data_IF_284049184145
#
_entry.id   IF_284049184145
#
_cell.length_a   1.000
_cell.length_b   1.000
_cell.length_c   1.000
_cell.angle_alpha   90.00
_cell.angle_beta   90.00
_cell.angle_gamma   90.00
#
_symmetry.space_group_name_H-M   'P 1'
#
loop_
_entity.id
_entity.type
_entity.pdbx_description
1 polymer ?
#
# COMPACT_ATOMS: atom_id res chain seq x y z
N UNK A 1 -4.04 -14.74 5.37
CA UNK A 1 -4.09 -13.39 4.47
C UNK A 1 -3.24 -12.43 4.91
N UNK A 2 -1.73 -12.10 4.39
CA UNK A 2 -0.75 -11.29 4.10
C UNK A 2 -1.56 -10.15 3.75
N UNK A 3 -0.82 -9.08 4.46
CA UNK A 3 -1.18 -7.65 3.85
C UNK A 3 0.13 -7.28 3.75
N UNK A 4 0.00 -6.19 2.54
CA UNK A 4 1.37 -5.50 1.49
C UNK A 4 0.85 -4.62 1.93
N UNK A 5 1.33 -3.44 2.13
CA UNK A 5 1.19 -1.60 2.03
C UNK A 5 2.16 -1.54 0.96
N UNK A 6 1.61 -1.59 -0.59
CA UNK A 6 2.71 -0.67 -0.87
C UNK A 6 2.83 0.64 -1.39
N UNK A 7 3.95 1.57 -0.55
CA UNK A 7 4.25 2.99 -1.23
C UNK A 7 5.26 3.66 -2.37
N UNK A 8 4.98 4.61 -3.00
CA UNK A 8 5.54 5.20 -4.05
C UNK A 8 6.67 6.46 -3.44
N UNK A 9 7.98 5.70 -3.45
CA UNK A 9 8.96 6.95 -2.60
C UNK A 9 8.97 6.57 -1.01
N UNK A 10 10.67 6.95 -0.99
CA UNK A 10 10.54 6.73 0.32
C UNK A 10 10.35 7.85 1.34
N UNK A 11 10.02 7.32 2.70
CA UNK A 11 9.54 8.32 3.97
C UNK A 11 11.07 9.11 3.91
N UNK A 12 11.06 10.52 3.53
CA UNK A 12 12.16 11.24 4.29
C UNK A 12 12.62 11.74 5.45
N UNK A 13 11.79 12.44 6.12
CA UNK A 13 11.42 12.07 7.38
C UNK A 13 11.67 10.99 8.59
N UNK A 14 12.49 11.50 9.41
CA UNK A 14 13.33 10.59 10.26
C UNK A 14 12.18 10.19 11.55
N UNK A 15 11.15 11.18 11.93
CA UNK A 15 10.38 10.80 12.98
C UNK A 15 9.48 10.11 12.32
N UNK A 16 8.43 10.52 10.95
CA UNK A 16 7.37 9.38 10.80
C UNK A 16 7.93 8.30 10.21
N UNK A 17 9.67 8.15 9.60
CA UNK A 17 10.22 6.60 10.04
C UNK A 17 9.76 5.81 10.74
N UNK A 18 10.02 6.28 12.08
CA UNK A 18 9.76 6.03 12.93
C UNK A 18 8.38 5.48 14.18
N UNK A 19 7.57 6.47 13.97
CA UNK A 19 6.17 6.27 13.70
C UNK A 19 5.51 5.65 13.03
N UNK A 20 6.20 4.95 11.67
CA UNK A 20 5.52 3.68 10.61
C UNK A 20 5.78 2.86 10.72
N UNK A 21 7.62 2.53 11.63
CA UNK A 21 7.78 1.45 12.41
C UNK A 21 7.55 0.65 13.31
N UNK A 22 6.69 1.73 14.13
CA UNK A 22 6.30 1.55 15.98
C UNK A 22 4.88 1.01 15.34
N UNK A 23 4.35 1.41 14.38
CA UNK A 23 2.73 0.86 14.01
C UNK A 23 3.26 -0.06 13.25
N UNK A 24 3.69 -0.46 11.90
CA UNK A 24 4.12 -1.46 11.46
C UNK A 24 4.79 -2.86 12.33
N UNK A 25 5.14 -2.77 13.20
CA UNK A 25 5.56 -3.43 14.59
C UNK A 25 4.74 -4.03 14.84
N UNK A 26 3.31 -3.22 15.41
CA UNK A 26 2.22 -3.15 16.32
C UNK A 26 1.28 -4.15 15.27
N UNK A 27 0.92 -4.18 14.35
CA UNK A 27 0.30 -4.59 13.01
C UNK A 27 1.17 -5.74 12.99
N UNK A 28 2.17 -6.20 13.15
CA UNK A 28 2.94 -7.57 13.14
C UNK A 28 2.28 -8.83 13.80
N UNK A 29 2.01 -8.00 15.25
CA UNK A 29 1.31 -9.03 16.37
C UNK A 29 0.18 -9.56 16.04
N UNK A 30 -0.58 -9.09 15.01
CA UNK A 30 -2.37 -9.70 14.75
C UNK A 30 -2.21 -10.40 13.42
N UNK A 31 -1.53 -9.98 12.30
CA UNK A 31 -1.46 -10.55 11.25
C UNK A 31 -0.18 -9.96 10.29
N UNK A 32 0.42 -10.79 9.54
CA UNK A 32 1.05 -10.89 8.99
C UNK A 32 1.50 -9.85 7.60
N UNK A 33 2.20 -8.60 8.12
CA UNK A 33 2.00 -7.75 7.30
C UNK A 33 3.13 -6.64 7.17
N UNK A 34 3.21 -6.64 5.93
CA UNK A 34 5.09 -5.77 5.13
C UNK A 34 4.38 -4.48 4.49
N UNK A 35 5.70 -4.00 4.58
CA UNK A 35 5.89 -2.62 4.00
C UNK A 35 6.78 -2.42 3.07
N UNK A 36 6.27 -2.56 1.08
CA UNK A 36 7.34 -1.60 0.40
C UNK A 36 7.38 -0.68 0.18
N UNK A 37 8.89 -0.37 -0.41
CA UNK A 37 8.71 1.36 -0.87
C UNK A 37 9.11 0.57 -2.14
N UNK A 38 8.21 1.01 -3.28
CA UNK A 38 8.18 1.26 -4.57
C UNK A 38 9.51 2.45 -4.87
N UNK A 39 10.65 2.45 -5.89
CA UNK A 39 11.02 3.65 -6.16
C UNK A 39 11.22 4.67 -6.74
N UNK A 40 11.25 5.72 -6.89
CA UNK A 40 10.67 6.74 -7.28
C UNK A 40 11.54 6.82 -9.08
N UNK A 41 10.74 6.97 -10.11
CA UNK A 41 11.28 7.40 -11.43
C UNK A 41 12.82 8.55 -11.37
N UNK A 42 13.61 7.34 -12.06
CA UNK A 42 14.81 7.57 -12.32
C UNK A 42 14.15 8.73 -13.63
N UNK A 43 15.07 10.01 -13.43
CA UNK A 43 14.72 11.22 -14.25
C UNK A 43 12.88 11.72 -15.09
N UNK A 44 12.26 11.34 -13.64
CA UNK A 44 11.10 11.59 -13.56
C UNK A 44 10.78 13.09 -14.22
N UNK A 45 11.79 14.38 -14.10
CA UNK A 45 11.27 15.53 -14.58
C UNK A 45 11.47 15.24 -15.93
N UNK A 46 11.84 14.89 -16.71
CA UNK A 46 12.26 14.85 -18.33
C UNK A 46 11.13 13.81 -19.10
N UNK A 47 9.84 13.68 -18.45
CA UNK A 47 8.65 12.74 -18.44
C UNK A 47 7.48 13.17 -18.42
N UNK A 48 6.54 13.47 -19.15
CA UNK A 48 4.88 14.13 -18.99
C UNK A 48 4.33 13.58 -17.90
N UNK A 49 3.66 14.14 -16.89
CA UNK A 49 2.23 13.84 -16.13
C UNK A 49 1.76 12.34 -16.50
N UNK A 50 1.71 11.99 -17.77
CA UNK A 50 0.75 10.75 -18.15
C UNK A 50 1.90 9.68 -18.32
N UNK A 51 2.93 10.25 -18.72
CA UNK A 51 4.25 8.97 -18.77
C UNK A 51 4.80 8.58 -17.55
N UNK A 52 4.87 9.68 -16.42
CA UNK A 52 5.11 9.22 -15.17
C UNK A 52 4.29 8.75 -14.22
N UNK A 53 2.94 8.72 -14.55
CA UNK A 53 2.15 8.18 -13.93
C UNK A 53 1.80 6.43 -14.43
N UNK A 54 1.60 5.90 -15.96
CA UNK A 54 2.18 4.89 -16.81
C UNK A 54 3.06 4.20 -15.96
N UNK A 55 4.70 4.75 -15.80
CA UNK A 55 5.58 3.94 -15.45
C UNK A 55 5.60 3.71 -13.89
N UNK A 56 4.90 4.39 -13.25
CA UNK A 56 4.94 4.21 -11.89
C UNK A 56 3.84 3.19 -11.60
N UNK A 57 2.93 3.06 -12.20
CA UNK A 57 1.60 1.80 -12.49
C UNK A 57 2.79 0.38 -12.49
N UNK A 58 3.19 0.94 -13.68
CA UNK A 58 4.14 -0.44 -14.08
C UNK A 58 5.13 -1.24 -13.12
N UNK A 59 5.47 -0.17 -12.07
CA UNK A 59 6.20 -0.80 -11.22
C UNK A 59 5.31 -1.41 -10.34
N UNK A 60 4.25 -0.60 -9.88
CA UNK A 60 3.56 -1.08 -8.92
C UNK A 60 3.00 -2.10 -9.05
N UNK A 61 2.69 -2.61 -10.47
CA UNK A 61 1.84 -3.71 -10.98
C UNK A 61 2.76 -4.91 -11.03
N UNK A 62 4.26 -4.68 -10.75
CA UNK A 62 5.16 -6.09 -10.77
C UNK A 62 5.07 -6.46 -8.92
N UNK A 63 4.94 -5.92 -8.30
CA UNK A 63 4.71 -6.34 -6.99
C UNK A 63 3.36 -6.70 -6.22
N UNK A 64 2.59 -7.28 -7.59
CA UNK A 64 1.14 -7.50 -7.22
C UNK A 64 0.92 -9.42 -7.95
N UNK A 65 0.21 -10.01 -7.53
CA UNK A 65 0.21 -11.41 -8.05
C UNK A 65 -1.14 -11.52 -7.91
N UNK A 66 -1.18 -13.03 -8.82
CA UNK A 66 -1.97 -13.26 -9.49
C UNK A 66 -3.05 -13.91 -8.14
N UNK A 67 -4.40 -13.06 -7.97
CA UNK A 67 -5.14 -13.79 -6.95
C UNK A 67 -5.20 -12.59 -5.30
N UNK A 68 -4.45 -11.53 -6.13
CA UNK A 68 -4.20 -10.22 -4.92
C UNK A 68 -5.31 -9.97 -4.85
N UNK A 69 -5.96 -9.33 -4.11
CA UNK A 69 -7.32 -8.65 -3.43
C UNK A 69 -6.29 -7.34 -3.18
N UNK A 70 -6.74 -6.42 -4.29
CA UNK A 70 -5.72 -4.61 -4.67
C UNK A 70 -7.01 -3.92 -3.68
N UNK A 71 -6.29 -3.19 -3.10
CA UNK A 71 -7.09 -1.48 -2.27
C UNK A 71 -6.01 -0.79 -2.46
N UNK A 72 -7.21 0.18 -3.44
CA UNK A 72 -6.69 1.36 -3.85
C UNK A 72 -6.54 2.48 -2.92
N UNK A 73 -5.55 3.06 -2.54
CA UNK A 73 -5.95 4.44 -1.27
C UNK A 73 -5.94 6.05 -2.45
N UNK A 74 -7.25 6.08 -2.18
CA UNK A 74 -7.65 7.55 -2.90
C UNK A 74 -8.57 8.53 -2.41
N UNK A 75 -8.46 9.52 -2.77
CA UNK A 75 -9.09 10.66 -2.17
C UNK A 75 -10.44 10.71 -2.55
N UNK A 76 -11.36 10.13 -3.55
CA UNK A 76 -12.35 10.07 -4.30
C UNK A 76 -13.03 8.68 -3.79
N UNK A 77 -12.16 7.78 -2.82
CA UNK A 77 -12.63 6.76 -2.62
C UNK A 77 -13.24 6.52 -1.78
N UNK A 78 -13.80 5.28 -1.34
CA UNK A 78 -14.84 4.64 -0.54
C UNK A 78 -14.40 5.39 1.31
N UNK A 79 -14.88 6.13 1.77
CA UNK A 79 -14.43 6.49 3.36
C UNK A 79 -15.17 5.41 4.18
N UNK A 80 -14.39 5.30 5.06
CA UNK A 80 -14.87 4.13 6.10
C UNK A 80 -14.25 5.06 7.86
N UNK A 81 -15.61 4.65 7.95
CA UNK A 81 -15.21 4.69 10.08
C UNK A 81 -14.37 3.51 10.34
N UNK A 82 -13.30 3.51 11.54
CA UNK A 82 -12.84 2.58 11.82
C UNK A 82 -13.20 1.61 12.28
N UNK A 83 -14.58 1.28 12.71
CA UNK A 83 -14.94 0.05 13.06
C UNK A 83 -15.78 -0.47 11.56
N UNK A 84 -16.38 0.33 10.61
CA UNK A 84 -16.67 -0.21 9.04
C UNK A 84 -15.31 -0.82 8.72
N UNK A 85 -13.96 -0.21 8.85
CA UNK A 85 -12.97 -0.47 8.38
C UNK A 85 -12.31 -1.81 8.70
N UNK A 86 -12.50 -2.07 10.58
CA UNK A 86 -12.06 -3.18 10.71
C UNK A 86 -12.86 -4.32 10.34
N UNK A 87 -14.41 -4.23 10.31
CA UNK A 87 -15.39 -5.09 9.65
C UNK A 87 -15.42 -5.44 8.26
N UNK A 88 -14.52 -4.27 7.33
CA UNK A 88 -14.36 -4.55 6.25
C UNK A 88 -13.15 -5.57 6.01
N UNK A 89 -12.07 -5.30 6.80
CA UNK A 89 -10.95 -5.89 6.49
C UNK A 89 -10.89 -7.72 7.47
N UNK A 90 -12.46 -7.96 8.20
CA UNK A 90 -12.64 -9.34 8.55
C UNK A 90 -13.15 -10.48 7.98
N UNK A 91 -14.02 -9.61 7.44
CA UNK A 91 -14.55 -10.10 5.94
C UNK A 91 -13.77 -10.70 4.70
N UNK A 92 -12.82 -10.06 4.09
CA UNK A 92 -11.57 -10.39 3.25
C UNK A 92 -10.85 -11.31 3.99
N UNK A 93 -10.73 -11.35 5.58
CA UNK A 93 -10.17 -12.56 5.78
C UNK A 93 -10.78 -14.26 5.89
N UNK A 94 -12.07 -13.87 6.35
CA UNK A 94 -12.90 -14.79 5.87
C UNK A 94 -13.40 -15.53 5.13
N UNK A 95 -13.19 -14.62 3.65
CA UNK A 95 -13.81 -14.99 2.59
C UNK A 95 -12.74 -15.44 1.73
N UNK A 96 -11.69 -15.64 2.21
CA UNK A 96 -10.49 -16.32 1.66
C UNK A 96 -10.46 -16.45 0.20
N UNK A 97 -9.90 -14.97 -0.12
CA UNK A 97 -9.50 -14.99 -1.40
C UNK A 97 -8.80 -16.20 -2.80
N UNK A 98 -9.94 -16.44 -2.91
CA UNK A 98 -10.14 -17.61 -4.30
C UNK A 98 -9.21 -17.38 -5.26
#
# INVERSE_FOLDING_TARGET
MKLLLLVVGRTVDKHLSALIDDYAGRIKHYVPFEMEVIPELKNAKSLSFEQQKEREGELLLRSLKEGDAVWLLDEGGREFRSIELATFLDRQHSSGAR
#
